data_IF_909075041289
#
_entry.id   IF_909075041289
#
_cell.length_a   1.000
_cell.length_b   1.000
_cell.length_c   1.000
_cell.angle_alpha   90.00
_cell.angle_beta   90.00
_cell.angle_gamma   90.00
#
_symmetry.space_group_name_H-M   'P 1'
#
loop_
_entity.id
_entity.type
_entity.pdbx_description
1 polymer ?
#
# COMPACT_ATOMS: atom_id res chain seq x y z
N UNK A 1 -4.96 -51.96 61.68
CA UNK A 1 -4.88 -53.14 60.50
C UNK A 1 -4.78 -52.29 59.37
N UNK A 2 -4.40 -51.45 58.84
CA UNK A 2 -2.36 -51.56 58.41
C UNK A 2 -2.51 -50.78 57.82
N UNK A 3 -2.21 -48.87 57.84
CA UNK A 3 -0.56 -48.58 57.78
C UNK A 3 -0.33 -48.16 56.51
N UNK A 4 0.13 -47.38 55.85
CA UNK A 4 0.27 -45.81 56.03
C UNK A 4 -0.09 -44.87 54.92
N UNK A 5 -0.28 -43.61 55.05
CA UNK A 5 0.44 -42.24 55.44
C UNK A 5 2.05 -42.03 54.01
N UNK A 6 1.85 -40.92 54.14
CA UNK A 6 2.00 -39.54 54.07
C UNK A 6 2.01 -38.21 53.43
N UNK A 7 1.32 -37.42 52.74
CA UNK A 7 1.67 -36.15 53.69
C UNK A 7 3.09 -35.95 53.42
N UNK A 8 4.05 -34.35 53.88
CA UNK A 8 3.60 -33.20 53.54
C UNK A 8 4.48 -32.24 52.67
N UNK A 9 4.14 -31.24 52.15
CA UNK A 9 4.29 -30.29 52.16
C UNK A 9 5.73 -29.24 52.92
N UNK A 10 6.31 -27.83 52.10
CA UNK A 10 7.00 -27.02 52.87
C UNK A 10 7.52 -26.47 51.25
N UNK A 11 7.58 -25.44 51.19
CA UNK A 11 7.83 -23.72 51.32
C UNK A 11 9.43 -23.78 50.82
N UNK A 12 10.02 -23.09 50.35
CA UNK A 12 11.51 -23.05 50.56
C UNK A 12 12.20 -22.23 49.17
N UNK A 13 11.94 -20.63 48.36
CA UNK A 13 12.92 -19.65 48.30
C UNK A 13 13.39 -18.94 49.03
N UNK A 14 15.00 -19.22 49.42
CA UNK A 14 15.43 -17.91 48.38
C UNK A 14 16.78 -18.72 48.18
N UNK A 15 17.52 -17.33 47.14
CA UNK A 15 19.03 -16.66 46.93
C UNK A 15 19.70 -16.96 45.94
N UNK A 16 20.11 -16.08 44.95
CA UNK A 16 21.22 -15.35 44.38
C UNK A 16 22.25 -16.01 44.86
N UNK A 17 23.19 -16.57 43.53
CA UNK A 17 25.06 -16.58 44.18
C UNK A 17 25.99 -15.11 43.65
N UNK A 18 25.81 -14.47 44.25
CA UNK A 18 27.32 -13.60 44.09
C UNK A 18 28.02 -13.81 44.20
N UNK A 19 29.37 -13.58 43.51
CA UNK A 19 30.79 -14.05 43.45
C UNK A 19 31.35 -12.96 43.22
N UNK A 20 32.27 -12.37 44.64
CA UNK A 20 33.29 -11.48 45.06
C UNK A 20 34.58 -12.43 45.75
N UNK A 21 35.35 -12.39 45.09
CA UNK A 21 36.83 -11.70 45.55
C UNK A 21 38.15 -12.39 45.18
N UNK A 22 38.74 -11.32 44.68
CA UNK A 22 40.32 -11.07 45.29
C UNK A 22 41.20 -11.80 45.04
N UNK A 23 42.46 -11.86 44.27
CA UNK A 23 43.68 -11.05 45.08
C UNK A 23 44.40 -11.08 43.99
N UNK A 24 45.47 -9.77 44.08
CA UNK A 24 46.49 -9.23 44.13
C UNK A 24 47.60 -10.38 43.26
N UNK A 25 48.27 -9.92 41.95
CA UNK A 25 49.74 -9.88 41.52
C UNK A 25 50.29 -8.80 40.57
N UNK A 26 51.10 -7.69 41.07
CA UNK A 26 51.69 -6.80 40.95
C UNK A 26 53.02 -7.39 39.55
N UNK A 27 53.22 -6.29 38.70
CA UNK A 27 54.23 -5.97 37.79
C UNK A 27 54.29 -4.94 36.51
N UNK A 28 54.92 -4.47 36.96
CA UNK A 28 55.37 -3.02 36.00
C UNK A 28 55.21 -3.54 34.96
N UNK A 29 54.81 -1.96 34.15
CA UNK A 29 55.00 -1.54 32.57
C UNK A 29 54.62 -1.10 32.09
N UNK A 30 54.84 0.24 32.13
CA UNK A 30 54.57 1.67 31.24
C UNK A 30 53.89 1.40 29.96
N UNK A 31 52.87 2.26 29.51
CA UNK A 31 52.65 2.94 28.44
C UNK A 31 51.09 3.46 28.45
N UNK A 32 51.32 4.74 28.36
CA UNK A 32 50.59 5.83 27.86
C UNK A 32 49.38 5.70 26.65
N UNK A 33 48.46 5.32 27.06
CA UNK A 33 47.12 5.82 25.99
C UNK A 33 46.01 6.29 26.63
N UNK A 34 46.17 7.71 26.76
CA UNK A 34 44.73 8.45 27.08
C UNK A 34 44.12 8.64 25.65
N UNK A 35 42.90 7.81 25.67
CA UNK A 35 42.03 7.87 24.50
C UNK A 35 40.26 8.64 25.25
N UNK A 36 41.21 9.74 25.07
CA UNK A 36 39.82 10.89 25.48
C UNK A 36 38.25 10.53 24.38
N UNK A 37 37.40 10.48 25.26
CA UNK A 37 35.68 10.33 25.25
C UNK A 37 35.57 11.49 24.23
N UNK A 38 35.85 11.69 22.97
CA UNK A 38 35.05 12.88 22.24
C UNK A 38 33.83 11.99 21.72
N UNK A 39 32.64 12.76 22.28
CA UNK A 39 31.66 12.83 21.68
C UNK A 39 31.75 12.41 20.29
N UNK A 40 30.90 11.63 19.16
CA UNK A 40 31.00 11.71 17.54
C UNK A 40 30.18 12.66 17.27
N UNK A 41 30.37 14.28 17.59
CA UNK A 41 29.14 14.95 16.93
C UNK A 41 28.30 14.42 15.30
N UNK A 42 27.17 14.89 15.52
CA UNK A 42 26.30 14.96 14.77
C UNK A 42 26.92 15.56 13.22
N UNK A 43 27.75 16.34 13.21
CA UNK A 43 28.12 17.19 11.76
C UNK A 43 29.26 16.02 11.49
N UNK A 44 30.28 15.29 12.45
CA UNK A 44 31.04 14.49 11.48
C UNK A 44 30.32 13.51 10.87
N UNK A 45 29.71 12.75 11.18
CA UNK A 45 28.25 12.02 10.36
C UNK A 45 27.90 12.76 9.67
N UNK A 46 27.61 13.82 9.44
CA UNK A 46 26.87 14.61 8.22
C UNK A 46 28.28 15.22 7.05
N UNK A 47 29.48 15.26 7.54
CA UNK A 47 30.47 15.20 6.86
C UNK A 47 30.66 13.88 5.85
N UNK A 48 30.63 12.67 6.80
CA UNK A 48 30.74 11.67 5.87
C UNK A 48 29.40 11.23 4.92
N UNK A 49 28.60 11.70 4.98
CA UNK A 49 27.31 11.74 4.05
C UNK A 49 27.45 13.01 2.58
N UNK A 50 28.24 13.99 2.93
CA UNK A 50 28.39 14.80 1.67
C UNK A 50 29.92 14.76 1.13
N UNK A 51 30.27 13.50 0.98
CA UNK A 51 31.89 13.27 0.70
C UNK A 51 31.82 11.58 -0.13
N UNK A 52 30.64 11.27 0.41
CA UNK A 52 30.67 9.64 -0.42
C UNK A 52 29.81 9.68 -1.90
N UNK A 53 30.15 9.61 -2.75
CA UNK A 53 29.83 9.75 -3.82
C UNK A 53 29.30 8.26 -4.11
N UNK A 54 28.26 7.77 -4.35
CA UNK A 54 26.87 6.84 -4.20
C UNK A 54 27.31 6.25 -3.13
N UNK A 55 25.84 6.67 -2.37
CA UNK A 55 25.55 5.47 -1.11
C UNK A 55 24.64 4.64 -1.65
N UNK A 56 25.19 3.43 -1.97
CA UNK A 56 23.93 2.49 -1.99
C UNK A 56 23.18 2.38 -0.38
N UNK A 57 22.00 2.84 -0.96
CA UNK A 57 20.76 2.86 0.25
C UNK A 57 20.44 1.39 0.51
N UNK A 58 20.22 1.08 1.78
CA UNK A 58 20.07 -0.14 2.04
C UNK A 58 18.72 -0.21 2.20
N UNK A 59 18.11 -1.42 1.82
CA UNK A 59 16.40 -1.66 1.19
C UNK A 59 15.91 -1.29 2.94
N UNK A 60 16.18 -1.38 3.58
CA UNK A 60 15.80 -1.21 4.74
C UNK A 60 15.87 0.73 5.26
N UNK A 61 16.55 1.63 4.58
CA UNK A 61 16.41 2.75 4.87
C UNK A 61 16.03 3.47 3.69
N UNK A 62 15.58 2.75 2.30
CA UNK A 62 14.29 2.69 1.28
C UNK A 62 12.99 2.84 1.71
N UNK A 63 12.53 1.79 2.58
CA UNK A 63 11.55 1.42 3.25
C UNK A 63 11.21 2.47 3.92
N UNK A 64 11.91 3.02 4.78
CA UNK A 64 12.11 4.36 6.00
C UNK A 64 11.66 5.32 5.30
N UNK A 65 12.32 6.08 4.01
CA UNK A 65 12.38 6.73 3.44
C UNK A 65 10.98 7.07 2.82
N UNK A 66 10.49 5.84 1.97
CA UNK A 66 9.34 5.87 1.23
C UNK A 66 7.84 4.82 1.50
N UNK A 67 7.61 3.95 2.72
CA UNK A 67 7.11 3.33 2.85
C UNK A 67 6.50 3.50 3.94
N UNK A 68 6.76 4.14 5.08
CA UNK A 68 6.36 4.71 6.64
C UNK A 68 7.34 5.06 7.33
N UNK A 69 7.02 5.98 8.25
CA UNK A 69 7.63 6.36 9.36
C UNK A 69 7.47 4.94 10.25
N UNK A 70 8.51 5.16 11.14
CA UNK A 70 9.01 3.64 11.88
C UNK A 70 7.34 3.75 12.95
N UNK A 71 6.68 2.99 12.57
CA UNK A 71 5.89 2.19 13.72
C UNK A 71 7.13 1.29 14.48
N UNK A 72 8.01 1.31 15.85
CA UNK A 72 8.43 0.10 16.31
C UNK A 72 7.56 -0.76 15.88
N UNK A 73 7.96 -2.18 15.64
CA UNK A 73 7.25 -2.99 15.58
C UNK A 73 8.41 -3.87 15.91
N UNK A 74 8.18 -4.25 17.68
CA UNK A 74 9.29 -5.23 18.09
C UNK A 74 9.81 -6.32 17.68
N UNK A 75 10.40 -6.58 16.47
CA UNK A 75 10.94 -7.71 16.15
C UNK A 75 12.05 -7.26 14.59
N UNK A 76 12.92 -8.50 14.00
CA UNK A 76 14.24 -8.06 13.05
C UNK A 76 13.21 -8.62 11.71
N UNK A 77 11.66 -8.60 12.24
CA UNK A 77 11.02 -9.47 11.38
C UNK A 77 11.10 -8.78 9.40
N UNK A 78 11.51 -7.49 9.28
CA UNK A 78 12.17 -6.72 7.56
C UNK A 78 13.57 -7.49 7.68
N UNK A 79 14.52 -7.93 8.65
CA UNK A 79 15.44 -8.47 7.89
C UNK A 79 15.13 -9.92 7.70
N UNK A 80 13.73 -10.53 8.20
CA UNK A 80 13.56 -11.89 8.11
C UNK A 80 12.80 -12.11 6.99
N UNK A 81 11.98 -11.24 6.25
CA UNK A 81 11.39 -11.76 4.84
C UNK A 81 11.48 -10.31 4.24
N UNK A 82 10.72 -10.44 3.02
CA UNK A 82 11.10 -10.18 2.00
C UNK A 82 10.31 -8.84 1.95
N UNK A 83 10.51 -7.78 0.62
CA UNK A 83 9.46 -6.07 1.08
C UNK A 83 8.27 -7.12 -0.04
N UNK A 84 6.77 -7.29 0.84
CA UNK A 84 5.75 -7.52 -0.17
C UNK A 84 4.86 -6.74 -1.01
N UNK A 85 5.34 -5.32 -0.60
CA UNK A 85 4.76 -4.45 -1.15
C UNK A 85 5.17 -4.38 -2.83
N UNK A 86 6.21 -4.29 -3.50
CA UNK A 86 6.33 -4.84 -5.22
C UNK A 86 5.32 -6.47 -5.76
N UNK A 87 5.23 -7.02 -4.81
CA UNK A 87 4.14 -8.08 -5.13
C UNK A 87 2.72 -7.36 -5.49
N UNK A 88 2.20 -6.87 -4.76
CA UNK A 88 1.08 -6.14 -4.66
C UNK A 88 0.80 -5.12 -5.64
N UNK A 89 1.72 -4.21 -5.87
CA UNK A 89 1.96 -2.97 -7.26
C UNK A 89 1.74 -3.57 -8.42
N UNK A 90 2.46 -4.65 -8.87
CA UNK A 90 2.55 -5.51 -9.61
C UNK A 90 1.17 -6.18 -9.76
N UNK A 91 0.41 -6.39 -8.77
CA UNK A 91 -1.04 -6.79 -8.94
C UNK A 91 -2.05 -5.53 -9.59
N UNK A 92 -1.28 -4.47 -8.62
CA UNK A 92 -2.23 -3.36 -9.43
C UNK A 92 -2.27 -2.27 -10.70
N UNK A 93 -0.74 -3.11 -10.98
CA UNK A 93 -0.09 -2.62 -12.86
C UNK A 93 -0.66 -3.45 -13.95
N UNK A 94 -0.61 -4.89 -13.75
CA UNK A 94 -1.07 -5.52 -14.16
C UNK A 94 -3.05 -6.22 -14.84
N UNK A 95 -3.57 -5.25 -14.22
CA UNK A 95 -5.32 -4.69 -14.37
C UNK A 95 -5.24 -3.21 -14.58
N UNK A 96 -4.37 -2.41 -13.79
CA UNK A 96 -5.18 -1.41 -14.48
C UNK A 96 -4.33 -0.94 -14.97
N UNK A 97 -3.44 -0.78 -15.68
CA UNK A 97 -2.85 -1.10 -17.13
C UNK A 97 -3.44 -0.67 -18.59
N UNK A 98 -3.98 -2.22 -18.38
CA UNK A 98 -4.92 -2.65 -19.55
C UNK A 98 -6.19 -1.89 -19.47
N UNK A 99 -6.74 -2.38 -18.20
CA UNK A 99 -8.16 -1.83 -18.40
C UNK A 99 -8.02 0.09 -18.47
N UNK A 100 -6.92 0.69 -18.13
CA UNK A 100 -6.54 2.31 -18.67
C UNK A 100 -7.15 2.08 -20.07
N UNK A 101 -6.64 1.46 -21.22
CA UNK A 101 -6.30 0.74 -22.41
C UNK A 101 -7.72 0.49 -23.12
N UNK A 102 -8.59 0.47 -22.49
CA UNK A 102 -9.62 -0.63 -22.75
C UNK A 102 -10.69 0.62 -22.35
N UNK A 103 -10.59 1.06 -21.87
CA UNK A 103 -11.56 2.65 -21.66
C UNK A 103 -11.04 3.33 -22.39
N UNK A 104 -9.97 3.57 -22.94
CA UNK A 104 -9.41 4.45 -24.11
C UNK A 104 -10.24 4.50 -25.46
N UNK A 105 -10.36 2.97 -25.45
CA UNK A 105 -10.48 2.42 -26.74
C UNK A 105 -9.41 1.85 -27.75
N UNK A 106 -8.21 2.16 -27.16
CA UNK A 106 -7.09 1.61 -27.63
C UNK A 106 -6.86 0.61 -28.74
N UNK A 107 -6.48 0.70 -29.97
CA UNK A 107 -6.38 -0.53 -30.99
C UNK A 107 -7.69 -1.20 -31.16
N UNK A 108 -8.78 -0.37 -30.64
CA UNK A 108 -10.51 -0.98 -30.64
C UNK A 108 -11.04 -1.68 -29.88
N UNK A 109 -9.96 -1.78 -28.24
CA UNK A 109 -10.82 -2.23 -27.14
C UNK A 109 -11.71 -1.90 -26.55
N UNK A 110 -12.35 -1.97 -25.41
CA UNK A 110 -13.59 -1.86 -24.99
C UNK A 110 -14.32 -3.00 -24.02
N UNK A 111 -15.72 -3.04 -24.23
CA UNK A 111 -16.97 -3.92 -23.31
C UNK A 111 -16.51 -3.91 -21.84
N UNK A 112 -15.84 -2.59 -21.08
CA UNK A 112 -15.35 -2.27 -19.97
C UNK A 112 -14.64 -3.13 -19.39
N UNK A 113 -13.66 -3.50 -20.23
CA UNK A 113 -12.41 -4.63 -19.95
C UNK A 113 -12.53 -6.05 -19.61
N UNK A 114 -13.78 -6.39 -20.17
CA UNK A 114 -13.75 -7.78 -19.84
C UNK A 114 -13.02 -9.02 -20.40
N UNK A 115 -11.83 -8.77 -21.06
CA UNK A 115 -10.81 -9.46 -21.48
C UNK A 115 -10.16 -9.70 -20.62
N UNK A 116 -10.00 -8.73 -19.23
CA UNK A 116 -9.39 -8.59 -18.15
C UNK A 116 -9.76 -9.21 -17.29
N UNK A 117 -10.70 -9.88 -16.89
CA UNK A 117 -11.55 -10.76 -16.11
C UNK A 117 -10.71 -11.40 -15.67
N UNK A 118 -9.76 -12.46 -15.75
CA UNK A 118 -8.76 -12.88 -15.47
C UNK A 118 -7.68 -12.47 -14.72
N UNK A 119 -6.82 -11.61 -15.08
CA UNK A 119 -6.73 -10.79 -14.32
C UNK A 119 -6.73 -10.09 -12.78
N UNK A 120 -8.13 -9.18 -13.18
CA UNK A 120 -8.70 -8.88 -12.18
C UNK A 120 -8.63 -10.07 -10.65
N UNK A 121 -8.86 -11.01 -11.33
CA UNK A 121 -8.92 -12.21 -10.46
C UNK A 121 -7.67 -12.29 -9.45
N UNK A 122 -6.78 -13.31 -10.51
CA UNK A 122 -5.27 -13.23 -10.01
C UNK A 122 -4.87 -12.06 -9.71
N UNK A 123 -4.59 -10.90 -10.31
CA UNK A 123 -3.14 -9.86 -10.39
C UNK A 123 -4.30 -9.10 -9.21
N UNK A 124 -5.18 -8.40 -9.41
CA UNK A 124 -6.12 -7.02 -8.77
C UNK A 124 -6.76 -7.83 -8.02
N UNK A 125 -7.13 -9.01 -7.58
CA UNK A 125 -7.62 -9.48 -6.26
C UNK A 125 -5.81 -9.77 -5.60
N UNK A 126 -6.06 -11.53 -5.96
CA UNK A 126 -4.99 -12.48 -5.21
C UNK A 126 -3.91 -11.83 -5.00
N UNK A 127 -3.17 -11.45 -5.63
CA UNK A 127 -1.53 -10.73 -5.43
C UNK A 127 -1.89 -9.59 -4.71
N UNK A 128 -3.07 -8.83 -4.93
CA UNK A 128 -2.99 -7.28 -3.72
C UNK A 128 -3.40 -8.04 -2.16
N UNK A 129 -4.64 -8.96 -2.26
CA UNK A 129 -4.76 -9.59 -1.21
C UNK A 129 -3.19 -9.91 -0.50
N UNK A 130 -3.01 -11.06 -0.77
CA UNK A 130 -1.63 -11.82 -0.19
C UNK A 130 -0.55 -10.76 0.08
N UNK A 131 -0.37 -9.80 -0.52
CA UNK A 131 0.93 -8.69 -0.62
C UNK A 131 0.26 -7.90 0.95
N UNK A 132 -1.05 -7.62 0.53
CA UNK A 132 -1.81 -6.70 1.80
C UNK A 132 -1.64 -7.20 2.74
N UNK A 133 -2.47 -8.81 3.03
CA UNK A 133 -1.69 -9.22 4.38
C UNK A 133 -0.11 -9.76 5.02
N UNK A 134 0.58 -9.69 3.74
CA UNK A 134 2.00 -9.67 4.30
C UNK A 134 2.44 -8.45 4.80
N UNK A 135 2.21 -7.05 4.12
CA UNK A 135 2.15 -6.04 5.03
C UNK A 135 1.71 -5.88 6.31
N UNK A 136 0.22 -6.25 6.31
CA UNK A 136 -0.33 -6.58 8.10
C UNK A 136 0.95 -7.44 9.00
N UNK A 137 2.04 -8.37 8.58
CA UNK A 137 2.83 -9.16 9.15
C UNK A 137 4.18 -8.04 9.33
N UNK A 138 4.19 -7.31 8.55
CA UNK A 138 5.39 -6.59 8.82
C UNK A 138 5.20 -5.31 9.69
N UNK A 139 3.75 -4.99 9.55
CA UNK A 139 3.64 -4.05 10.97
C UNK A 139 3.05 -2.90 9.96
N UNK A 140 2.74 -3.07 8.67
CA UNK A 140 2.83 -1.62 7.68
C UNK A 140 1.28 -1.48 7.65
N UNK A 141 0.34 -1.11 8.40
CA UNK A 141 -0.73 -0.97 8.79
C UNK A 141 -1.62 -0.18 7.03
N UNK A 142 -0.96 1.00 6.67
CA UNK A 142 -1.24 1.72 5.64
C UNK A 142 -1.27 1.23 4.35
N UNK A 143 -0.09 0.45 3.72
CA UNK A 143 -0.07 -0.37 2.97
C UNK A 143 -1.11 -1.54 2.47
N UNK A 144 -1.35 -2.24 4.17
CA UNK A 144 -1.97 -3.26 3.87
C UNK A 144 -2.95 -3.24 3.88
N UNK A 145 -3.69 -1.74 4.30
CA UNK A 145 -5.34 -1.29 3.88
C UNK A 145 -5.62 -1.14 2.46
N UNK A 146 -4.60 -0.30 2.05
CA UNK A 146 -4.29 0.13 0.61
C UNK A 146 -4.81 -1.06 -0.20
N UNK A 147 -3.80 -2.48 0.27
CA UNK A 147 -3.52 -3.58 -0.70
C UNK A 147 -4.65 -4.12 -0.43
N UNK A 148 -5.50 -4.45 0.34
CA UNK A 148 -6.60 -5.18 0.53
C UNK A 148 -7.53 -4.85 0.09
N UNK A 149 -7.66 -3.55 0.33
CA UNK A 149 -9.01 -2.61 -0.33
C UNK A 149 -9.28 -2.96 -1.67
N UNK A 150 -8.12 -2.48 -2.39
CA UNK A 150 -8.17 -2.33 -3.46
C UNK A 150 -7.63 -3.65 -4.28
N UNK A 151 -7.82 -4.73 -3.84
CA UNK A 151 -7.76 -6.42 -4.60
C UNK A 151 -9.35 -6.66 -4.06
N UNK A 152 -10.11 -6.33 -2.82
CA UNK A 152 -11.32 -6.57 -2.59
C UNK A 152 -12.13 -5.48 -3.79
N UNK A 153 -11.91 -4.49 -4.40
CA UNK A 153 -12.16 -4.03 -5.87
C UNK A 153 -11.78 -4.79 -6.89
N UNK A 154 -11.32 -5.49 -7.01
CA UNK A 154 -10.81 -6.08 -8.64
C UNK A 154 -11.36 -7.07 -8.10
N UNK A 155 -11.81 -7.97 -7.61
CA UNK A 155 -12.68 -9.53 -6.81
C UNK A 155 -13.87 -9.02 -6.87
N UNK A 156 -14.46 -8.22 -6.47
CA UNK A 156 -16.24 -7.18 -6.88
C UNK A 156 -16.13 -7.01 -8.37
N UNK A 157 -15.43 -6.40 -9.20
CA UNK A 157 -15.37 -5.83 -10.42
C UNK A 157 -15.36 -7.03 -11.24
N UNK A 158 -14.27 -8.12 -11.26
CA UNK A 158 -14.25 -9.27 -12.50
C UNK A 158 -15.65 -10.27 -11.96
N UNK A 159 -16.02 -10.30 -10.64
CA UNK A 159 -17.57 -10.94 -9.99
C UNK A 159 -18.78 -10.34 -10.82
N UNK A 160 -18.63 -9.00 -10.72
CA UNK A 160 -19.64 -8.03 -11.80
C UNK A 160 -19.86 -8.81 -12.88
N UNK A 161 -19.01 -8.57 -13.75
CA UNK A 161 -18.85 -9.16 -15.16
C UNK A 161 -18.89 -10.46 -15.36
N UNK A 162 -18.74 -11.14 -14.94
CA UNK A 162 -18.50 -12.98 -14.52
C UNK A 162 -20.16 -13.44 -14.44
N UNK A 163 -20.61 -14.02 -16.02
CA UNK A 163 -22.30 -14.46 -15.62
C UNK A 163 -22.71 -15.17 -14.92
N UNK A 164 -21.95 -15.97 -14.08
CA UNK A 164 -21.78 -17.39 -12.75
C UNK A 164 -22.69 -15.84 -11.50
N UNK A 165 -22.12 -14.99 -10.71
CA UNK A 165 -22.48 -14.20 -9.95
C UNK A 165 -23.08 -13.46 -9.98
N UNK A 166 -24.05 -13.24 -11.80
CA UNK A 166 -25.64 -12.88 -12.16
C UNK A 166 -25.79 -11.78 -11.65
N UNK A 167 -24.56 -10.63 -11.27
CA UNK A 167 -24.68 -9.10 -10.67
C UNK A 167 -25.91 -8.36 -11.30
N UNK A 168 -25.18 -8.27 -12.73
CA UNK A 168 -26.48 -7.82 -13.83
C UNK A 168 -27.40 -7.79 -14.46
N UNK A 169 -27.21 -9.45 -14.34
CA UNK A 169 -28.45 -10.36 -14.53
C UNK A 169 -30.03 -9.83 -13.90
N UNK A 170 -29.97 -9.53 -12.66
CA UNK A 170 -30.74 -9.52 -12.12
C UNK A 170 -31.72 -8.09 -12.59
N UNK A 171 -31.14 -7.19 -13.52
CA UNK A 171 -32.03 -6.33 -13.68
C UNK A 171 -31.94 -6.62 -15.19
N UNK A 172 -31.85 -7.36 -15.81
CA UNK A 172 -32.48 -7.69 -17.50
C UNK A 172 -34.25 -7.96 -17.07
N UNK A 173 -34.53 -7.02 -18.47
CA UNK A 173 -35.62 -7.36 -18.71
C UNK A 173 -36.62 -8.39 -18.95
N UNK A 174 -38.09 -8.47 -18.91
CA UNK A 174 -38.71 -9.84 -18.98
C UNK A 174 -38.21 -10.17 -20.51
N UNK A 175 -37.89 -11.52 -20.85
CA UNK A 175 -37.77 -12.03 -22.30
C UNK A 175 -36.49 -11.48 -22.77
N UNK A 176 -35.23 -11.15 -21.90
CA UNK A 176 -34.02 -10.16 -22.18
C UNK A 176 -33.03 -11.41 -21.67
N UNK A 177 -31.87 -11.41 -22.38
CA UNK A 177 -30.56 -12.21 -21.70
C UNK A 177 -29.68 -11.37 -20.72
N UNK A 178 -29.57 -11.81 -19.51
CA UNK A 178 -28.61 -11.38 -18.56
C UNK A 178 -28.08 -10.01 -18.75
N UNK A 179 -27.42 -10.51 -20.29
CA UNK A 179 -26.36 -8.81 -20.89
C UNK A 179 -27.46 -8.11 -20.99
N UNK A 180 -28.45 -8.11 -21.18
CA UNK A 180 -29.52 -6.63 -21.44
C UNK A 180 -29.30 -5.82 -19.93
N UNK A 181 -29.15 -6.83 -18.94
CA UNK A 181 -29.44 -5.95 -17.41
C UNK A 181 -28.05 -4.75 -17.18
N UNK A 182 -27.16 -4.93 -18.26
CA UNK A 182 -26.05 -4.03 -17.96
C UNK A 182 -26.45 -2.67 -19.02
N UNK A 183 -27.77 -2.76 -19.39
CA UNK A 183 -28.56 -1.22 -20.62
C UNK A 183 -29.06 -1.25 -19.69
N UNK A 184 -29.37 -1.41 -18.57
CA UNK A 184 -30.76 -1.24 -17.69
C UNK A 184 -30.08 0.52 -16.82
N UNK A 185 -31.31 1.47 -16.49
CA UNK A 185 -31.29 2.19 -15.38
C UNK A 185 -30.91 1.56 -13.99
N UNK A 186 -31.51 0.75 -13.53
CA UNK A 186 -31.44 -0.15 -12.29
C UNK A 186 -29.80 -0.22 -12.09
N UNK A 187 -29.41 -1.22 -13.09
CA UNK A 187 -28.03 -1.25 -12.90
C UNK A 187 -26.69 -0.23 -12.77
N UNK A 188 -26.70 0.21 -13.36
CA UNK A 188 -26.01 1.70 -13.78
C UNK A 188 -25.83 3.04 -13.04
N UNK A 189 -27.37 2.88 -12.72
CA UNK A 189 -27.31 3.49 -11.05
C UNK A 189 -26.98 3.08 -9.85
N UNK A 190 -26.99 1.58 -9.77
CA UNK A 190 -26.38 1.33 -8.79
C UNK A 190 -25.21 1.23 -8.46
N UNK A 191 -24.33 0.30 -9.91
CA UNK A 191 -22.83 0.00 -9.82
C UNK A 191 -22.53 1.74 -9.76
N UNK A 192 -23.17 2.89 -10.09
CA UNK A 192 -22.30 4.36 -10.08
C UNK A 192 -22.09 4.74 -8.33
N UNK A 193 -22.98 3.97 -7.38
CA UNK A 193 -23.16 3.95 -6.17
C UNK A 193 -21.66 3.61 -5.41
N UNK A 194 -21.45 2.35 -5.80
CA UNK A 194 -19.91 1.27 -5.49
C UNK A 194 -18.88 2.43 -5.58
N UNK A 195 -18.92 3.13 -6.86
CA UNK A 195 -17.96 3.83 -7.40
C UNK A 195 -17.75 5.40 -6.51
N UNK A 196 -18.48 5.86 -6.03
CA UNK A 196 -18.81 7.06 -5.49
C UNK A 196 -17.73 6.74 -4.39
N UNK A 197 -18.54 5.72 -3.70
CA UNK A 197 -17.90 5.32 -2.20
C UNK A 197 -16.03 4.83 -1.95
N UNK A 198 -15.77 4.55 -3.38
CA UNK A 198 -14.13 4.13 -3.81
C UNK A 198 -13.68 5.71 -4.24
N UNK A 199 -14.55 6.58 -4.71
CA UNK A 199 -13.44 7.88 -4.79
C UNK A 199 -13.40 8.04 -3.64
N UNK A 200 -14.51 8.10 -2.75
CA UNK A 200 -14.74 8.24 -1.16
C UNK A 200 -13.41 8.10 -0.58
N UNK A 201 -13.25 6.38 -0.06
CA UNK A 201 -12.19 6.15 -0.39
C UNK A 201 -10.71 6.12 -0.19
N UNK A 202 -10.93 6.38 -1.77
CA UNK A 202 -9.62 7.03 -2.39
C UNK A 202 -8.75 8.29 -1.51
N UNK A 203 -10.51 9.15 -1.43
CA UNK A 203 -9.64 10.73 -0.98
C UNK A 203 -9.23 10.46 0.43
N UNK A 204 -9.78 9.19 1.85
CA UNK A 204 -9.25 9.45 2.56
C UNK A 204 -7.25 9.19 2.07
N UNK A 205 -7.13 8.45 1.04
CA UNK A 205 -5.95 7.29 0.93
C UNK A 205 -5.40 9.05 0.76
N UNK A 206 -5.71 9.98 -0.26
CA UNK A 206 -5.18 10.69 -0.51
C UNK A 206 -4.44 12.36 0.78
N UNK A 207 -5.32 12.02 1.23
CA UNK A 207 -5.05 12.58 3.07
C UNK A 207 -3.94 12.19 3.46
N UNK A 208 -3.91 10.60 3.65
CA UNK A 208 -2.96 9.89 4.22
C UNK A 208 -2.06 9.84 3.97
N UNK A 209 -1.36 9.75 2.38
CA UNK A 209 -0.54 9.90 1.29
C UNK A 209 0.32 11.02 1.21
N UNK A 210 -0.31 12.00 1.56
CA UNK A 210 0.38 13.51 1.95
C UNK A 210 1.90 12.95 2.83
N UNK A 211 2.10 12.42 3.71
CA UNK A 211 2.97 11.89 4.94
C UNK A 211 3.86 10.47 3.98
N UNK A 212 3.46 10.27 2.44
CA UNK A 212 4.75 9.19 2.46
C UNK A 212 5.35 9.86 1.51
N UNK A 213 4.82 9.42 -0.14
CA UNK A 213 5.92 10.11 -0.98
C UNK A 213 4.56 10.64 -1.66
N UNK A 214 4.95 11.39 -3.30
CA UNK A 214 4.81 12.77 -3.98
C UNK A 214 3.87 11.43 -4.83
N UNK A 215 4.62 10.17 -5.07
CA UNK A 215 3.85 9.32 -6.61
C UNK A 215 2.77 8.67 -5.38
N UNK A 216 2.65 8.38 -4.42
CA UNK A 216 1.08 7.74 -3.85
C UNK A 216 0.48 9.18 -3.16
N UNK A 217 0.50 9.84 -3.88
CA UNK A 217 -0.08 11.15 -3.71
C UNK A 217 -0.61 11.58 -5.43
N UNK A 218 0.04 11.23 -6.48
CA UNK A 218 -0.21 10.97 -7.48
C UNK A 218 -1.76 10.53 -7.73
N UNK A 219 -0.99 9.24 -7.38
CA UNK A 219 -1.60 7.76 -7.66
C UNK A 219 -3.11 7.56 -6.80
N UNK A 220 -3.58 8.44 -5.68
CA UNK A 220 -4.41 8.54 -5.18
C UNK A 220 -5.51 9.94 -5.59
N UNK A 221 -4.74 10.94 -6.08
CA UNK A 221 -5.37 12.30 -6.48
C UNK A 221 -6.17 11.45 -7.90
N UNK A 222 -5.59 10.90 -8.74
CA UNK A 222 -5.83 10.58 -10.09
C UNK A 222 -7.03 9.17 -9.66
N UNK A 223 -6.76 9.02 -8.95
CA UNK A 223 -8.11 7.85 -8.26
C UNK A 223 -9.45 8.48 -8.20
N UNK A 224 -9.09 9.51 -7.41
CA UNK A 224 -10.37 10.18 -6.89
C UNK A 224 -11.17 10.69 -7.97
N UNK A 225 -10.26 11.34 -9.23
CA UNK A 225 -10.66 12.30 -9.99
C UNK A 225 -11.21 10.74 -10.88
N UNK A 226 -10.36 9.69 -11.03
CA UNK A 226 -10.96 8.72 -12.22
C UNK A 226 -12.59 7.99 -11.51
N UNK A 227 -12.62 7.56 -10.71
CA UNK A 227 -13.43 7.31 -9.68
C UNK A 227 -15.05 7.98 -9.77
N UNK A 228 -14.37 9.08 -9.47
CA UNK A 228 -15.43 10.28 -9.83
C UNK A 228 -16.32 10.69 -11.29
N UNK A 229 -15.67 10.33 -12.16
CA UNK A 229 -15.48 10.32 -13.90
C UNK A 229 -16.31 8.86 -14.34
N UNK A 230 -15.57 7.65 -13.42
CA UNK A 230 -16.23 6.37 -13.72
C UNK A 230 -17.80 6.73 -13.12
N UNK A 231 -18.21 7.01 -12.19
CA UNK A 231 -18.98 7.13 -11.50
C UNK A 231 -20.23 8.10 -12.21
N UNK A 232 -19.61 9.12 -12.90
CA UNK A 232 -20.26 10.17 -14.33
C UNK A 232 -20.75 9.47 -15.53
N UNK A 233 -19.90 8.15 -15.73
CA UNK A 233 -20.44 7.44 -16.68
C UNK A 233 -21.04 6.66 -17.26
N UNK A 234 -21.14 5.62 -15.47
CA UNK A 234 -22.55 5.00 -15.02
C UNK A 234 -23.85 5.87 -15.11
N UNK A 235 -23.63 7.14 -13.95
CA UNK A 235 -24.78 7.41 -14.28
C UNK A 235 -25.61 8.35 -15.53
N UNK A 236 -24.40 8.99 -16.25
CA UNK A 236 -25.14 9.57 -17.40
C UNK A 236 -25.39 8.43 -18.64
N UNK A 237 -24.92 7.54 -18.53
CA UNK A 237 -25.55 6.06 -19.29
C UNK A 237 -26.85 5.64 -18.48
N UNK A 238 -26.99 5.55 -17.21
CA UNK A 238 -28.68 5.30 -16.74
C UNK A 238 -29.50 6.69 -16.95
N UNK A 239 -29.26 7.51 -17.15
CA UNK A 239 -29.89 8.49 -17.85
C UNK A 239 -30.56 8.88 -19.32
N UNK A 240 -29.16 8.62 -20.16
CA UNK A 240 -29.34 8.53 -21.04
C UNK A 240 -30.41 7.34 -21.50
N UNK A 241 -30.39 6.01 -20.70
CA UNK A 241 -31.28 5.10 -21.47
C UNK A 241 -32.72 5.36 -20.84
N UNK A 242 -32.45 6.29 -19.19
CA UNK A 242 -33.64 6.32 -18.66
C UNK A 242 -34.62 7.17 -19.35
N UNK A 243 -33.96 8.40 -20.01
CA UNK A 243 -34.97 9.49 -20.78
C UNK A 243 -34.96 9.00 -22.15
N UNK A 244 -34.00 8.23 -22.76
CA UNK A 244 -33.85 8.16 -24.43
C UNK A 244 -32.94 9.01 -25.10
N UNK A 245 -32.43 9.59 -23.64
CA UNK A 245 -31.20 10.84 -24.69
C UNK A 245 -29.79 10.72 -24.96
N UNK A 246 -29.74 10.23 -26.17
CA UNK A 246 -28.53 9.73 -26.80
C UNK A 246 -27.18 10.85 -26.83
N UNK A 247 -27.49 12.26 -26.31
CA UNK A 247 -26.49 13.29 -25.86
C UNK A 247 -25.66 12.63 -24.48
N UNK A 248 -26.60 12.16 -23.38
CA UNK A 248 -26.20 11.62 -22.36
C UNK A 248 -25.25 10.37 -22.98
N UNK A 249 -25.45 9.46 -23.56
CA UNK A 249 -25.07 8.39 -24.05
C UNK A 249 -23.76 8.97 -24.82
N UNK A 250 -23.65 9.92 -25.36
CA UNK A 250 -22.78 10.31 -26.01
C UNK A 250 -21.29 11.16 -25.14
N UNK A 251 -22.10 11.78 -23.95
CA UNK A 251 -21.29 12.18 -22.89
C UNK A 251 -20.58 10.80 -22.39
N UNK A 252 -21.39 9.91 -21.96
CA UNK A 252 -20.78 8.69 -20.96
C UNK A 252 -19.57 7.69 -22.00
N UNK A 253 -19.78 8.29 -23.18
CA UNK A 253 -18.52 7.69 -23.75
C UNK A 253 -17.36 8.50 -23.68
N UNK A 254 -17.36 10.12 -23.56
CA UNK A 254 -16.35 10.67 -23.48
C UNK A 254 -15.53 10.88 -21.79
N UNK A 255 -16.49 10.35 -21.41
CA UNK A 255 -16.11 10.42 -19.65
C UNK A 255 -15.32 9.15 -19.57
N UNK A 256 -16.14 8.25 -20.51
CA UNK A 256 -15.51 6.79 -20.14
C UNK A 256 -13.79 6.82 -20.08
N UNK A 257 -13.70 7.57 -21.76
CA UNK A 257 -11.82 7.63 -22.63
C UNK A 257 -11.39 8.31 -21.55
N UNK A 258 -12.05 9.67 -20.72
CA UNK A 258 -11.33 10.58 -19.62
C UNK A 258 -11.01 9.61 -18.43
N UNK A 259 -12.17 9.14 -18.08
CA UNK A 259 -11.59 8.34 -17.01
C UNK A 259 -9.80 7.17 -17.27
N UNK A 260 -10.27 6.37 -18.77
CA UNK A 260 -9.00 5.39 -19.09
C UNK A 260 -8.16 6.10 -18.53
N UNK A 261 -7.89 7.39 -19.36
CA UNK A 261 -6.57 8.11 -19.37
C UNK A 261 -6.18 8.56 -18.19
N UNK A 262 -7.07 8.74 -17.25
CA UNK A 262 -6.48 9.47 -15.66
C UNK A 262 -5.85 8.24 -15.07
N UNK A 263 -6.93 6.86 -14.69
CA UNK A 263 -6.27 5.77 -14.63
C UNK A 263 -4.78 5.04 -15.71
N UNK A 264 -4.80 5.83 -16.26
CA UNK A 264 -3.47 5.54 -17.25
C UNK A 264 -2.51 6.36 -16.78
N UNK A 265 -2.58 7.84 -16.09
CA UNK A 265 -1.92 8.68 -15.10
C UNK A 265 -1.50 7.74 -14.47
N UNK A 266 -2.26 7.13 -13.37
CA UNK A 266 -2.16 5.92 -11.94
C UNK A 266 -1.38 5.24 -12.42
N UNK A 267 -1.45 4.49 -13.57
CA UNK A 267 -0.46 3.60 -14.02
C UNK A 267 0.76 3.44 -13.94
N UNK A 268 1.02 4.91 -14.70
CA UNK A 268 2.69 5.75 -15.01
C UNK A 268 3.08 5.60 -13.90
N UNK A 269 2.43 6.83 -12.54
CA UNK A 269 3.05 6.86 -11.51
C UNK A 269 3.23 5.45 -10.38
N UNK A 270 2.34 4.72 -10.89
CA UNK A 270 2.34 2.88 -10.45
C UNK A 270 3.97 2.63 -10.79
N UNK A 271 4.17 2.26 -11.96
CA UNK A 271 4.96 2.16 -12.87
C UNK A 271 6.65 2.61 -12.28
N UNK A 272 6.26 3.50 -12.46
CA UNK A 272 7.40 4.77 -11.78
C UNK A 272 7.75 3.70 -10.14
N UNK A 273 6.90 4.01 -9.34
CA UNK A 273 7.30 3.34 -7.66
C UNK A 273 7.87 2.15 -7.97
N UNK A 274 7.20 1.31 -9.19
CA UNK A 274 7.46 -0.65 -9.17
C UNK A 274 8.39 -0.11 -8.88
N UNK A 275 9.01 0.47 -10.50
CA UNK A 275 10.85 0.23 -10.80
C UNK A 275 11.45 0.46 -9.48
N UNK A 276 11.33 1.78 -9.05
CA UNK A 276 11.96 2.61 -7.67
C UNK A 276 12.58 1.64 -6.59
N UNK A 277 11.45 0.38 -6.40
CA UNK A 277 11.29 -0.24 -5.55
C UNK A 277 12.19 -1.64 -5.68
N UNK A 278 12.13 -2.28 -7.09
CA UNK A 278 12.95 -3.35 -7.71
C UNK A 278 14.39 -2.85 -7.75
N UNK A 279 14.65 -1.47 -8.43
CA UNK A 279 16.04 -0.88 -8.28
C UNK A 279 16.64 -1.19 -6.96
N UNK A 280 15.94 -0.40 -5.37
CA UNK A 280 16.09 -0.70 -4.50
C UNK A 280 16.58 -2.24 -3.88
N UNK A 281 15.74 -3.06 -4.22
CA UNK A 281 15.50 -4.69 -3.67
C UNK A 281 16.57 -5.29 -4.11
N UNK A 282 16.77 -4.92 -5.38
CA UNK A 282 18.27 -5.30 -6.56
C UNK A 282 19.70 -4.97 -5.97
N UNK A 283 19.90 -3.55 -5.48
CA UNK A 283 20.68 -2.91 -4.76
C UNK A 283 21.76 -2.49 -6.12
N UNK A 284 20.49 -1.60 -6.82
CA UNK A 284 21.24 -1.05 -8.14
C UNK A 284 22.41 0.19 -7.79
N UNK A 285 23.01 0.38 -8.67
CA UNK A 285 24.39 1.55 -8.04
C UNK A 285 23.18 3.10 -8.26
N UNK A 286 22.35 3.40 -8.96
CA UNK A 286 21.24 4.26 -9.14
C UNK A 286 20.10 4.13 -8.13
N UNK A 287 19.65 5.28 -8.38
CA UNK A 287 18.22 5.03 -7.47
C UNK A 287 17.52 6.66 -8.14
N UNK A 288 15.96 5.73 -8.18
CA UNK A 288 14.84 7.01 -8.80
C UNK A 288 14.18 7.92 -8.20
N UNK A 289 14.30 8.79 -7.88
CA UNK A 289 13.31 9.73 -6.97
C UNK A 289 11.52 9.36 -6.80
N UNK A 290 11.21 8.88 -5.65
CA UNK A 290 9.56 9.25 -5.60
C UNK A 290 8.73 10.23 -4.55
N UNK A 291 10.55 11.11 -4.24
CA UNK A 291 9.70 12.36 -3.46
C UNK A 291 9.61 12.47 -2.14
N UNK A 292 10.20 12.07 -1.47
CA UNK A 292 9.93 11.30 0.19
C UNK A 292 9.09 13.16 0.82
N UNK A 293 7.63 13.38 1.49
CA UNK A 293 7.15 14.18 1.92
C UNK A 293 6.74 13.73 3.08
N UNK A 294 7.16 12.93 3.92
CA UNK A 294 7.14 12.79 5.57
C UNK A 294 8.35 13.70 6.07
N UNK A 295 8.95 14.80 5.72
CA UNK A 295 9.79 15.91 6.28
C UNK A 295 8.75 17.26 6.14
N UNK A 296 7.88 17.41 5.24
CA UNK A 296 6.57 18.60 5.29
C UNK A 296 5.78 18.50 6.35
N UNK A 297 5.52 17.38 6.77
CA UNK A 297 4.23 17.11 7.47
C UNK A 297 5.07 15.97 8.66
N UNK A 298 5.06 17.02 10.03
CA UNK A 298 5.89 16.01 10.83
C UNK A 298 5.02 15.27 12.03
N UNK A 299 5.57 14.16 12.40
CA UNK A 299 4.53 13.00 13.31
C UNK A 299 4.15 13.97 14.57
N UNK A 300 3.09 13.04 14.77
CA UNK A 300 2.61 13.77 16.08
C UNK A 300 3.65 13.58 17.31
N UNK A 301 4.53 12.11 17.60
CA UNK A 301 5.47 12.04 18.10
C UNK A 301 6.87 13.17 18.12
N UNK A 302 7.21 13.38 16.76
CA UNK A 302 8.23 14.39 16.18
C UNK A 302 7.67 15.83 16.87
N UNK A 303 6.36 15.84 16.77
CA UNK A 303 5.69 17.39 17.24
C UNK A 303 5.94 17.40 18.80
N UNK A 304 5.81 16.28 19.34
CA UNK A 304 5.76 16.21 21.29
C UNK A 304 7.30 16.04 21.61
N UNK A 305 7.84 15.40 20.81
CA UNK A 305 9.47 15.17 21.13
C UNK A 305 9.79 16.76 20.75
N UNK A 306 9.53 17.53 19.74
CA UNK A 306 9.87 18.66 19.96
C UNK A 306 9.69 19.87 20.47
N UNK A 307 8.40 19.66 21.40
CA UNK A 307 7.49 20.67 22.11
C UNK A 307 8.57 20.06 23.24
N UNK A 308 8.73 19.02 23.54
CA UNK A 308 9.40 18.43 24.82
C UNK A 308 10.77 19.59 25.13
N UNK A 309 11.39 19.55 24.13
CA UNK A 309 12.97 19.59 24.19
C UNK A 309 12.42 21.11 23.96
N UNK A 310 11.54 21.91 23.86
CA UNK A 310 11.63 23.44 23.61
C UNK A 310 11.47 24.09 24.92
N UNK A 311 10.58 22.58 25.97
CA UNK A 311 10.42 23.60 27.24
C UNK A 311 10.91 23.10 28.06
#
# INVERSE_FOLDING_TARGET
MTTENAQANSSGVPQEKDFSHDSNHNGEGSNSYEMNDMSIGSEDALKRIKTAGSISISPELFEKIYLSPQNAVKGDLRKTFGNPTPVAIVGFLITLSPLSCDLMGWRGAGNNGAAGIGSYFFFGGLLMIVGGFLEFVLGNTFPFVVFISFGAFWLTFASTLQPFYYAYGLYAPPGGTPVDGLRTVGFNASFGFFLVFMAVLCLIYLVCSLRTNVVFVIIFFTLVVAFSILTSVYWHTANGIGNNDATQLALAKRLEVAAGATLFVTSLAGWWIFFAIMLAALDFPFQIPVGDLSTLIKGASEREKSKEQMA
#
